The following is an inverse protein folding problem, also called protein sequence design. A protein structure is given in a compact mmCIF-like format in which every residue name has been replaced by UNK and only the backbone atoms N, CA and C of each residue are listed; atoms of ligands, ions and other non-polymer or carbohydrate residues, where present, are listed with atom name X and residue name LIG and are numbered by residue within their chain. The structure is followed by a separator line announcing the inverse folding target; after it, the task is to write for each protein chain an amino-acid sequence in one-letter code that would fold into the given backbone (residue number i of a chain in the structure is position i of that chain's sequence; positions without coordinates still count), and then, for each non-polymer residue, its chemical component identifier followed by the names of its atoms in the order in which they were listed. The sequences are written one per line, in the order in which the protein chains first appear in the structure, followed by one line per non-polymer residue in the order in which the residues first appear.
data_IF_539058683834
#
_entry.id   IF_539058683834
#
_cell.length_a   1.000
_cell.length_b   1.000
_cell.length_c   1.000
_cell.angle_alpha   90.00
_cell.angle_beta   90.00
_cell.angle_gamma   90.00
#
_symmetry.space_group_name_H-M   'P 1'
#
loop_
_entity.id
_entity.type
_entity.pdbx_description
1 polymer ?
#
# COMPACT_ATOMS: atom_id res chain seq x y z
N UNK A 1 -16.56 15.22 43.88
CA UNK A 1 -15.80 16.44 43.47
C UNK A 1 -16.18 17.00 41.98
N UNK A 2 -17.50 17.37 42.28
CA UNK A 2 -18.33 18.28 40.91
C UNK A 2 -17.88 19.53 40.46
N UNK A 3 -16.92 19.35 39.08
CA UNK A 3 -16.91 20.83 38.75
C UNK A 3 -18.16 21.25 38.24
N UNK A 4 -18.50 22.20 39.03
CA UNK A 4 -20.02 22.87 38.71
C UNK A 4 -19.30 24.19 37.55
N UNK A 5 -20.40 24.37 36.57
CA UNK A 5 -20.08 25.29 35.59
C UNK A 5 -19.57 26.69 35.45
N UNK A 6 -18.24 26.75 35.44
CA UNK A 6 -17.75 28.52 35.12
C UNK A 6 -17.87 28.67 33.68
N UNK A 7 -18.30 29.96 33.70
CA UNK A 7 -18.71 30.39 31.82
C UNK A 7 -17.18 29.93 31.41
N UNK A 8 -17.04 28.83 30.05
CA UNK A 8 -15.06 29.40 29.64
C UNK A 8 -15.18 30.86 29.60
N UNK A 9 -15.98 31.80 29.11
CA UNK A 9 -15.38 33.15 28.90
C UNK A 9 -14.23 33.72 29.79
N UNK A 10 -13.97 33.09 31.00
CA UNK A 10 -13.07 33.85 31.89
C UNK A 10 -11.96 33.15 31.57
N UNK A 11 -11.57 32.04 31.37
CA UNK A 11 -10.93 30.92 31.70
C UNK A 11 -9.28 31.39 30.14
N UNK A 12 -8.48 31.73 30.64
CA UNK A 12 -7.19 31.80 30.15
C UNK A 12 -7.04 30.98 28.49
N UNK A 13 -7.12 31.76 27.37
CA UNK A 13 -7.10 31.10 25.96
C UNK A 13 -6.20 29.84 25.77
N UNK A 14 -5.12 29.69 26.49
CA UNK A 14 -4.15 28.45 26.04
C UNK A 14 -4.78 27.35 27.28
N UNK A 15 -5.82 27.67 28.51
CA UNK A 15 -6.42 26.41 28.88
C UNK A 15 -7.38 26.08 28.27
N UNK A 16 -8.34 27.01 27.64
CA UNK A 16 -9.61 26.88 26.70
C UNK A 16 -9.27 26.22 25.52
N UNK A 17 -7.96 26.08 24.75
CA UNK A 17 -7.73 25.57 23.67
C UNK A 17 -7.02 24.20 24.18
N UNK A 18 -6.66 24.36 25.23
CA UNK A 18 -5.95 22.88 25.53
C UNK A 18 -7.60 22.03 26.05
N UNK A 19 -8.35 22.81 26.77
CA UNK A 19 -9.65 21.64 26.74
C UNK A 19 -10.56 21.42 25.65
N UNK A 20 -10.78 22.20 24.84
CA UNK A 20 -10.88 21.77 23.42
C UNK A 20 -10.83 20.89 22.65
N UNK A 21 -9.23 21.17 22.29
CA UNK A 21 -8.37 19.85 21.98
C UNK A 21 -8.40 18.75 22.41
N UNK A 22 -8.54 19.07 23.80
CA UNK A 22 -8.98 17.36 24.70
C UNK A 22 -10.01 16.93 24.29
N UNK A 23 -11.18 18.03 24.33
CA UNK A 23 -12.26 16.95 24.19
C UNK A 23 -12.39 16.72 22.61
N UNK A 24 -11.71 17.17 21.66
CA UNK A 24 -11.97 16.73 20.10
C UNK A 24 -11.01 15.26 20.36
N UNK A 25 -9.77 15.13 20.96
CA UNK A 25 -8.89 14.14 21.07
C UNK A 25 -9.85 12.63 21.92
N UNK A 26 -10.68 13.38 22.82
CA UNK A 26 -11.13 12.06 23.83
C UNK A 26 -12.77 11.88 23.13
N UNK A 27 -13.33 12.69 22.34
CA UNK A 27 -14.87 12.45 22.02
C UNK A 27 -14.15 11.11 21.35
N UNK A 28 -13.21 10.73 20.57
CA UNK A 28 -12.92 9.18 19.99
C UNK A 28 -12.64 8.27 20.77
N UNK A 29 -12.97 8.29 22.26
CA UNK A 29 -12.63 6.83 22.95
C UNK A 29 -12.63 6.02 22.28
N UNK A 30 -11.38 4.57 21.99
CA UNK A 30 -11.04 3.58 21.73
C UNK A 30 -12.30 2.61 22.12
N UNK A 31 -13.28 2.14 20.86
CA UNK A 31 -14.77 1.22 21.04
C UNK A 31 -13.70 0.12 22.06
N UNK A 32 -14.56 -0.85 22.35
CA UNK A 32 -14.10 -2.03 22.65
C UNK A 32 -13.72 -3.33 21.46
N UNK A 33 -13.37 -2.55 20.34
CA UNK A 33 -12.68 -3.21 19.26
C UNK A 33 -11.77 -2.54 18.64
N UNK A 34 -11.35 -1.41 19.59
CA UNK A 34 -10.16 -0.43 19.20
C UNK A 34 -10.06 0.92 18.45
N UNK A 35 -11.60 0.75 17.68
CA UNK A 35 -11.89 2.30 16.71
C UNK A 35 -12.29 3.54 17.25
N UNK A 36 -11.51 4.18 16.42
CA UNK A 36 -11.68 6.01 16.35
C UNK A 36 -12.27 5.92 14.89
N UNK A 37 -13.28 6.48 14.50
CA UNK A 37 -13.99 6.80 13.21
C UNK A 37 -13.28 8.26 12.75
N UNK A 38 -12.22 9.02 13.21
CA UNK A 38 -11.65 10.10 12.84
C UNK A 38 -9.73 10.08 13.56
N UNK A 39 -8.99 11.00 12.21
CA UNK A 39 -8.20 10.93 12.72
C UNK A 39 -7.41 12.30 13.31
N UNK A 40 -7.03 12.42 14.83
CA UNK A 40 -6.79 13.71 15.74
C UNK A 40 -6.02 14.70 14.70
N UNK A 41 -4.85 14.26 13.67
CA UNK A 41 -4.03 15.13 13.38
C UNK A 41 -4.28 15.47 12.24
N UNK A 42 -5.32 14.76 11.70
CA UNK A 42 -6.40 15.38 10.59
C UNK A 42 -7.18 16.67 10.96
N UNK A 43 -8.04 16.14 11.88
CA UNK A 43 -8.73 17.18 12.38
C UNK A 43 -8.02 18.61 12.99
N UNK A 44 -6.92 18.09 13.88
CA UNK A 44 -6.19 19.79 13.99
C UNK A 44 -5.50 20.40 13.00
N UNK A 45 -5.33 19.66 11.97
CA UNK A 45 -4.87 20.23 9.98
C UNK A 45 -5.86 21.50 9.82
N UNK A 46 -7.38 21.02 9.95
CA UNK A 46 -8.80 21.53 9.64
C UNK A 46 -8.66 22.66 10.18
N UNK A 47 -9.13 22.63 11.93
CA UNK A 47 -9.09 23.26 13.08
C UNK A 47 -7.58 24.59 12.75
N UNK A 48 -6.55 24.53 12.55
CA UNK A 48 -5.78 25.19 11.77
C UNK A 48 -5.86 25.97 10.99
N UNK A 49 -6.29 25.41 9.55
CA UNK A 49 -6.94 26.14 8.21
C UNK A 49 -8.17 26.74 8.65
N UNK A 50 -9.18 26.68 9.46
CA UNK A 50 -10.23 27.54 10.20
C UNK A 50 -9.66 28.92 11.08
N UNK A 51 -8.55 28.32 11.89
CA UNK A 51 -8.09 29.68 12.79
C UNK A 51 -6.94 30.18 11.45
N UNK A 52 -6.01 29.95 10.56
CA UNK A 52 -5.68 30.74 10.00
C UNK A 52 -6.56 31.58 8.88
N UNK A 53 -7.80 31.04 8.38
CA UNK A 53 -8.72 31.85 7.84
C UNK A 53 -9.34 32.85 8.59
N UNK A 54 -9.48 32.83 9.75
CA UNK A 54 -10.52 34.07 10.66
C UNK A 54 -9.18 34.95 11.10
N UNK A 55 -8.02 34.35 11.21
CA UNK A 55 -6.99 35.32 11.53
C UNK A 55 -6.49 36.42 10.62
N UNK A 56 -6.55 36.03 9.19
CA UNK A 56 -6.13 36.77 8.16
C UNK A 56 -4.86 36.01 7.31
N UNK A 57 -4.46 35.00 7.59
CA UNK A 57 -3.70 34.21 7.17
C UNK A 57 -2.47 33.87 8.02
N UNK A 58 -1.42 33.34 7.32
CA UNK A 58 -0.33 33.10 7.86
C UNK A 58 0.74 33.75 8.54
N UNK A 59 0.69 34.97 7.39
CA UNK A 59 1.78 36.34 7.77
C UNK A 59 0.97 36.85 9.03
N UNK A 60 -0.23 36.87 9.41
CA UNK A 60 -0.48 37.94 10.10
C UNK A 60 -0.82 36.60 11.86
N UNK A 61 -0.94 35.14 11.10
CA UNK A 61 -0.68 33.98 12.63
C UNK A 61 0.07 34.05 13.25
N UNK A 62 1.36 34.68 12.47
CA UNK A 62 2.79 34.41 12.66
C UNK A 62 3.13 35.64 13.19
N UNK A 63 2.60 37.16 13.01
CA UNK A 63 2.75 38.11 13.16
C UNK A 63 3.71 38.01 14.08
N UNK A 64 5.25 39.19 14.03
CA UNK A 64 6.31 39.59 15.56
C UNK A 64 6.91 38.28 15.53
N UNK A 65 6.91 37.42 14.63
CA UNK A 65 8.19 36.08 15.07
C UNK A 65 8.93 36.07 13.83
N UNK A 66 10.22 35.67 14.31
CA UNK A 66 11.04 34.88 13.13
C UNK A 66 10.54 33.68 12.23
N UNK A 67 10.80 32.93 11.40
CA UNK A 67 10.54 31.77 10.87
C UNK A 67 11.31 30.70 11.84
N UNK A 68 10.77 29.63 12.45
CA UNK A 68 10.71 28.92 13.30
C UNK A 68 10.63 27.19 12.76
N UNK A 69 11.70 25.96 13.21
CA UNK A 69 11.14 24.53 12.45
C UNK A 69 9.01 24.59 13.17
N UNK A 70 8.92 25.17 13.72
CA UNK A 70 8.17 24.61 14.88
C UNK A 70 7.05 25.69 14.08
N UNK A 71 6.39 26.95 13.58
CA UNK A 71 5.94 27.56 12.82
C UNK A 71 5.53 27.28 11.05
N UNK A 72 6.64 26.57 10.74
CA UNK A 72 6.64 25.53 9.34
C UNK A 72 6.44 24.08 9.66
N UNK A 73 6.12 23.40 10.32
CA UNK A 73 5.07 22.44 10.67
C UNK A 73 3.80 22.90 11.05
N UNK A 74 3.28 24.14 11.40
CA UNK A 74 2.35 24.50 11.91
C UNK A 74 1.89 24.94 10.50
N UNK A 75 2.37 25.93 9.61
CA UNK A 75 2.37 26.16 8.33
C UNK A 75 2.37 25.14 7.08
N UNK A 76 2.71 23.77 7.36
CA UNK A 76 2.76 22.30 6.58
C UNK A 76 1.06 21.84 7.34
N UNK A 77 0.30 21.86 8.12
CA UNK A 77 -0.40 21.16 8.84
C UNK A 77 -1.78 22.22 8.27
N UNK A 78 -1.99 23.34 7.98
CA UNK A 78 -2.62 24.33 7.54
C UNK A 78 -2.34 24.53 6.29
N UNK A 79 -1.75 23.95 5.30
CA UNK A 79 -2.06 23.95 3.90
C UNK A 79 -2.62 22.40 3.50
N UNK A 80 -2.39 21.40 4.83
CA UNK A 80 -3.05 20.07 4.49
C UNK A 80 -4.87 20.03 4.77
N UNK A 81 -4.87 21.10 5.92
CA UNK A 81 -6.30 21.16 6.23
C UNK A 81 -6.86 22.05 5.35
N UNK A 82 -6.39 23.06 4.17
CA UNK A 82 -7.07 23.45 3.20
C UNK A 82 -7.07 22.95 2.14
N UNK A 83 -6.55 22.14 2.01
CA UNK A 83 -6.67 20.94 1.25
C UNK A 83 -7.93 19.65 0.97
N UNK A 84 -8.28 19.63 2.25
CA UNK A 84 -9.24 18.88 2.77
C UNK A 84 -10.66 19.39 2.37
N UNK A 85 -11.78 18.73 2.04
CA UNK A 85 -12.94 19.07 1.92
C UNK A 85 -13.45 17.86 3.38
N UNK A 86 -14.62 18.97 4.25
CA UNK A 86 -15.10 18.37 5.19
C UNK A 86 -15.86 16.92 4.99
N UNK A 87 -15.40 16.19 5.84
CA UNK A 87 -16.38 14.80 5.36
C UNK A 87 -17.90 15.22 5.79
N UNK A 88 -18.67 14.00 5.14
CA UNK A 88 -20.05 14.55 5.04
C UNK A 88 -20.27 13.84 6.53
N UNK A 89 -21.68 14.61 6.97
CA UNK A 89 -22.34 13.84 8.43
C UNK A 89 -20.93 14.72 9.64
N UNK A 90 -20.78 15.05 10.16
CA UNK A 90 -20.19 15.77 11.57
C UNK A 90 -21.19 15.43 13.07
N UNK A 91 -22.78 15.63 13.19
CA UNK A 91 -23.13 15.68 14.25
C UNK A 91 -22.61 16.57 15.22
N UNK A 92 -22.48 15.98 15.98
CA UNK A 92 -22.39 16.50 17.23
C UNK A 92 -20.77 16.55 17.74
N UNK A 93 -19.73 16.04 16.47
CA UNK A 93 -18.66 16.20 16.74
C UNK A 93 -18.05 17.20 15.65
N UNK A 94 -18.58 18.19 14.79
CA UNK A 94 -18.80 19.49 14.16
C UNK A 94 -18.71 20.63 15.38
N UNK A 95 -20.05 20.12 16.32
CA UNK A 95 -19.70 21.40 17.79
C UNK A 95 -18.26 21.28 18.47
N UNK A 96 -17.54 20.20 18.52
CA UNK A 96 -16.41 20.18 19.53
C UNK A 96 -15.73 20.43 18.23
N UNK A 97 -15.18 20.23 17.53
CA UNK A 97 -14.04 21.17 16.41
C UNK A 97 -14.85 22.26 16.31
N UNK A 98 -15.88 23.14 16.25
CA UNK A 98 -16.17 24.12 16.13
C UNK A 98 -15.53 25.06 17.32
N UNK A 99 -15.85 24.77 18.29
CA UNK A 99 -15.30 24.96 19.73
C UNK A 99 -14.17 25.03 19.76
N UNK A 100 -12.95 23.84 19.32
CA UNK A 100 -11.48 24.26 19.28
C UNK A 100 -11.12 25.33 18.32
N UNK A 101 -11.87 25.57 17.09
CA UNK A 101 -11.76 26.42 16.16
C UNK A 101 -11.92 27.83 17.35
N UNK A 102 -12.70 28.01 17.83
CA UNK A 102 -12.92 29.24 18.40
C UNK A 102 -12.19 29.68 19.83
N UNK A 103 -11.73 28.44 20.29
CA UNK A 103 -10.59 28.84 21.05
C UNK A 103 -9.19 28.98 20.63
N UNK A 104 -9.28 27.90 19.90
CA UNK A 104 -7.59 28.34 19.35
C UNK A 104 -7.47 29.57 18.58
N UNK A 105 -8.64 30.67 18.04
CA UNK A 105 -8.49 31.15 16.95
C UNK A 105 -8.23 32.74 18.39
N UNK A 106 -8.75 32.50 19.61
CA UNK A 106 -8.64 33.35 20.72
C UNK A 106 -6.94 33.52 21.31
N UNK A 107 -7.01 32.11 21.30
CA UNK A 107 -5.58 31.91 21.42
C UNK A 107 -4.63 32.64 20.47
N UNK A 108 -4.80 32.83 19.24
CA UNK A 108 -4.08 33.17 18.23
C UNK A 108 -3.91 34.83 17.98
N UNK A 109 -5.21 35.64 18.46
CA UNK A 109 -5.63 36.99 18.89
C UNK A 109 -4.79 37.17 20.11
N UNK A 110 -4.69 36.42 20.73
CA UNK A 110 -4.24 37.24 22.45
C UNK A 110 -2.80 36.88 21.52
N UNK A 111 -2.31 35.71 20.94
CA UNK A 111 -0.50 35.80 20.71
C UNK A 111 0.03 37.54 20.55
N UNK A 112 -1.33 38.04 19.15
CA UNK A 112 -0.55 39.41 18.26
C UNK A 112 -1.10 40.01 19.63
N UNK A 113 -2.10 40.46 20.43
CA UNK A 113 -2.18 41.45 21.13
C UNK A 113 -0.91 42.00 22.00
N UNK A 114 0.02 40.56 22.09
CA UNK A 114 0.73 40.94 23.10
C UNK A 114 2.11 41.45 22.45
N UNK A 115 2.32 41.61 21.31
CA UNK A 115 3.75 42.11 20.32
C UNK A 115 4.12 43.01 21.13
N UNK A 116 5.63 43.59 21.29
CA UNK A 116 6.46 44.28 22.32
C UNK A 116 6.89 45.48 21.16
N UNK A 117 7.41 46.44 22.13
CA UNK A 117 7.75 47.73 21.23
C UNK A 117 8.89 47.32 19.93
N UNK A 118 9.33 45.99 20.31
CA UNK A 118 10.57 45.40 19.68
C UNK A 118 9.93 44.47 18.46
N UNK A 119 8.52 44.50 18.11
CA UNK A 119 7.79 43.80 17.46
C UNK A 119 7.88 42.37 17.63
N UNK A 120 8.03 41.45 18.89
CA UNK A 120 7.78 40.34 19.06
C UNK A 120 6.93 39.99 20.06
N UNK A 121 6.31 39.15 19.53
CA UNK A 121 5.05 38.10 21.09
C UNK A 121 6.16 38.17 21.84
N UNK A 122 5.81 38.01 23.55
CA UNK A 122 6.15 37.10 24.17
C UNK A 122 5.47 35.78 24.56
N UNK A 123 4.40 35.55 23.86
CA UNK A 123 3.66 34.40 23.87
C UNK A 123 3.28 33.72 22.60
N UNK A 124 4.00 33.29 21.78
CA UNK A 124 3.66 33.69 20.44
C UNK A 124 2.97 32.10 19.98
N UNK A 125 1.68 32.12 18.88
CA UNK A 125 0.85 31.47 18.71
C UNK A 125 1.35 29.79 18.71
N UNK A 126 2.75 29.61 18.22
CA UNK A 126 3.34 28.57 17.21
C UNK A 126 3.88 27.70 18.77
N UNK A 127 4.02 27.91 20.18
CA UNK A 127 4.41 28.08 20.91
C UNK A 127 3.41 27.74 22.02
N UNK A 128 2.50 28.55 22.04
CA UNK A 128 1.23 28.35 22.65
C UNK A 128 0.69 27.09 22.17
N UNK A 129 0.30 27.12 21.28
CA UNK A 129 -0.49 25.82 20.77
C UNK A 129 0.40 24.42 20.87
N UNK A 130 1.43 24.70 20.71
CA UNK A 130 2.37 23.13 21.14
C UNK A 130 2.83 23.05 22.23
N UNK A 131 2.75 23.18 23.51
CA UNK A 131 2.31 23.93 24.45
C UNK A 131 0.87 23.20 24.96
N UNK A 132 -0.04 23.62 24.44
CA UNK A 132 -1.26 22.95 24.45
C UNK A 132 -1.73 21.53 24.05
N UNK A 133 -0.77 21.34 22.88
CA UNK A 133 -0.96 20.25 22.71
C UNK A 133 -0.20 18.99 23.34
N UNK A 134 1.17 19.68 23.91
CA UNK A 134 1.79 18.71 25.26
C UNK A 134 0.97 18.58 26.20
N UNK A 135 0.24 19.50 26.59
CA UNK A 135 -0.67 19.10 27.53
C UNK A 135 -1.66 18.04 27.58
N UNK A 136 -2.48 18.15 26.29
CA UNK A 136 -3.31 16.99 26.17
C UNK A 136 -2.57 15.94 25.59
N UNK A 137 -1.64 15.75 25.01
CA UNK A 137 -1.16 14.44 24.95
C UNK A 137 -1.14 14.02 26.42
N UNK A 138 -0.08 14.66 27.66
CA UNK A 138 0.01 14.22 28.18
C UNK A 138 -1.20 13.79 29.15
N UNK A 139 -2.44 14.74 29.24
CA UNK A 139 -3.77 14.55 29.89
C UNK A 139 -4.26 13.04 29.20
N UNK A 140 -4.12 12.23 28.45
CA UNK A 140 -4.62 10.95 27.35
C UNK A 140 -3.59 10.22 27.93
N UNK A 141 -2.81 10.14 28.24
CA UNK A 141 -1.69 9.50 28.94
C UNK A 141 -0.32 9.39 28.19
N UNK A 142 0.01 9.73 27.16
CA UNK A 142 0.83 9.79 26.53
C UNK A 142 0.89 10.02 24.72
N UNK A 143 1.38 10.16 24.11
CA UNK A 143 1.82 9.98 22.61
C UNK A 143 1.37 9.17 22.14
N UNK A 144 1.30 7.64 22.54
CA UNK A 144 0.84 6.52 22.21
C UNK A 144 -0.80 6.17 22.25
N UNK A 145 -1.36 7.22 23.34
CA UNK A 145 -2.55 7.40 23.29
C UNK A 145 -3.54 8.52 22.89
N UNK A 146 -2.61 9.02 22.29
CA UNK A 146 -2.93 10.25 21.33
C UNK A 146 -3.30 9.71 20.05
N UNK A 147 -2.31 8.92 19.08
CA UNK A 147 -2.33 8.35 18.37
C UNK A 147 -2.93 6.91 18.21
N UNK A 148 -3.11 6.73 19.46
CA UNK A 148 -4.04 4.81 18.83
C UNK A 148 -4.49 5.35 18.11
N UNK A 149 -4.80 4.03 17.04
CA UNK A 149 -5.74 3.86 16.14
C UNK A 149 -5.99 4.51 14.92
N UNK A 150 -4.93 5.77 15.01
CA UNK A 150 -4.81 6.68 14.20
C UNK A 150 -3.64 6.34 12.65
N UNK A 151 -3.98 6.41 11.48
CA UNK A 151 -3.21 6.17 10.38
C UNK A 151 -2.15 7.20 10.74
N UNK A 152 -0.80 6.45 10.08
CA UNK A 152 0.43 6.89 10.10
C UNK A 152 0.76 7.87 8.88
N UNK A 153 -0.31 9.04 9.04
CA UNK A 153 -0.36 10.26 7.79
C UNK A 153 0.65 11.05 8.00
N UNK A 154 0.90 11.53 6.96
CA UNK A 154 1.84 12.89 7.53
C UNK A 154 1.54 14.04 7.97
N UNK A 155 0.17 14.32 8.30
CA UNK A 155 -0.41 14.96 9.10
C UNK A 155 0.06 14.19 11.15
N UNK A 156 -0.13 13.13 11.16
CA UNK A 156 0.76 11.87 12.34
C UNK A 156 1.75 12.97 12.51
N UNK A 157 2.39 11.95 11.60
CA UNK A 157 3.95 12.87 11.47
C UNK A 157 4.49 14.30 12.04
N UNK A 158 3.63 15.11 11.24
CA UNK A 158 4.05 16.93 11.96
C UNK A 158 3.25 16.63 12.99
N UNK A 159 2.75 16.48 13.46
CA UNK A 159 2.26 16.12 15.09
C UNK A 159 2.87 15.65 16.05
N UNK A 160 3.62 14.16 15.82
CA UNK A 160 4.44 13.81 15.93
C UNK A 160 5.61 14.69 16.67
N UNK A 161 6.53 15.53 15.22
CA UNK A 161 7.47 16.42 15.26
C UNK A 161 7.07 17.22 16.28
N UNK A 162 6.22 18.44 16.29
CA UNK A 162 5.69 19.23 17.17
C UNK A 162 6.15 18.79 18.30
N UNK A 163 5.11 18.09 18.81
CA UNK A 163 5.62 17.27 20.22
C UNK A 163 6.92 16.50 20.45
N UNK A 164 7.86 16.79 19.38
CA UNK A 164 9.29 16.48 20.11
C UNK A 164 9.32 14.40 19.57
N UNK A 165 8.27 14.39 19.48
CA UNK A 165 8.14 12.90 19.42
C UNK A 165 8.47 12.16 17.84
N UNK A 166 8.63 10.60 18.63
CA UNK A 166 8.24 9.77 16.92
C UNK A 166 6.73 9.30 16.98
N UNK A 167 6.40 9.19 15.52
CA UNK A 167 4.82 8.38 15.70
C UNK A 167 5.14 6.52 16.39
N UNK A 168 4.39 6.05 17.55
CA UNK A 168 4.46 4.79 17.98
C UNK A 168 4.74 4.10 16.73
N UNK A 169 5.51 2.83 17.14
CA UNK A 169 6.00 1.32 16.51
C UNK A 169 4.61 0.81 16.62
N UNK A 170 3.83 0.58 17.42
CA UNK A 170 2.64 -0.24 17.73
C UNK A 170 1.31 0.52 17.31
N UNK A 171 1.17 1.14 16.65
CA UNK A 171 -0.27 2.03 15.43
C UNK A 171 -1.04 0.93 15.26
N UNK A 172 -0.40 0.06 14.62
CA UNK A 172 -0.77 -0.94 13.88
C UNK A 172 -1.65 -1.83 14.65
N UNK A 173 -1.74 -1.86 15.91
CA UNK A 173 -2.23 -2.83 16.69
C UNK A 173 -3.81 -2.45 17.08
N UNK A 174 -3.90 -0.84 17.21
CA UNK A 174 -5.00 0.08 17.86
C UNK A 174 -5.84 0.54 15.84
N UNK A 175 -5.11 0.35 14.68
CA UNK A 175 -6.04 0.80 13.52
C UNK A 175 -7.37 0.35 13.77
N UNK A 176 -8.19 0.90 13.41
CA UNK A 176 -9.59 0.45 12.81
C UNK A 176 -10.10 1.10 11.36
N UNK A 177 -9.56 2.38 11.16
CA UNK A 177 -9.90 2.42 9.42
C UNK A 177 -8.94 1.04 9.02
N UNK A 178 -10.05 0.72 7.73
CA UNK A 178 -9.34 -0.34 6.86
C UNK A 178 -8.21 0.36 6.25
N UNK A 179 -6.85 -0.14 6.30
CA UNK A 179 -5.58 -0.15 5.25
C UNK A 179 -6.01 -0.13 3.83
N UNK A 180 -6.01 1.00 3.41
CA UNK A 180 -6.01 1.12 1.93
C UNK A 180 -4.89 0.79 0.82
N UNK A 181 -4.84 -0.20 0.67
CA UNK A 181 -3.74 -0.06 -0.24
C UNK A 181 -3.95 -0.45 -1.50
N UNK A 182 -3.25 0.62 -2.82
CA UNK A 182 -3.23 0.17 -3.87
C UNK A 182 -2.44 -0.10 -4.86
N UNK A 183 -3.34 -1.56 -5.16
CA UNK A 183 -2.47 -2.63 -6.43
C UNK A 183 -2.96 -1.86 -8.21
N UNK A 184 -1.57 -1.72 -8.31
CA UNK A 184 -0.99 -1.24 -9.98
C UNK A 184 -0.53 -3.06 -10.15
N UNK A 185 -1.53 -3.04 -10.81
CA UNK A 185 -0.64 -4.79 -11.59
C UNK A 185 -0.18 -4.29 -12.48
N UNK A 186 0.21 -3.39 -13.31
CA UNK A 186 1.06 -3.80 -14.70
C UNK A 186 2.35 -2.85 -13.67
N UNK A 187 2.10 -2.38 -12.98
CA UNK A 187 3.90 -2.09 -12.51
C UNK A 187 4.37 -2.89 -11.80
N UNK A 188 3.49 -3.73 -10.86
CA UNK A 188 3.67 -5.41 -10.33
C UNK A 188 4.35 -6.24 -11.56
N UNK A 189 3.98 -6.42 -12.57
CA UNK A 189 4.43 -7.17 -13.88
C UNK A 189 5.55 -6.36 -14.44
N UNK A 190 5.92 -5.40 -14.56
CA UNK A 190 6.75 -4.21 -14.75
C UNK A 190 8.22 -4.62 -13.98
N UNK A 191 7.85 -4.65 -12.22
CA UNK A 191 8.92 -4.51 -11.73
C UNK A 191 9.43 -6.01 -11.37
N UNK A 192 8.32 -7.14 -11.73
CA UNK A 192 8.80 -8.32 -11.66
C UNK A 192 9.56 -8.90 -13.03
N UNK A 193 9.76 -8.09 -14.10
CA UNK A 193 9.78 -8.41 -15.50
C UNK A 193 8.85 -9.31 -15.89
N UNK A 194 7.73 -9.88 -16.08
CA UNK A 194 7.08 -10.30 -16.37
C UNK A 194 6.73 -9.75 -17.67
N UNK A 195 6.31 -8.18 -17.66
CA UNK A 195 6.23 -6.92 -18.63
C UNK A 195 7.11 -7.20 -20.11
N UNK A 196 8.16 -7.28 -19.64
CA UNK A 196 9.29 -7.53 -20.63
C UNK A 196 9.78 -8.94 -21.40
N UNK A 197 9.56 -10.18 -20.55
CA UNK A 197 9.46 -10.93 -20.93
C UNK A 197 7.89 -11.14 -22.09
N UNK A 198 6.98 -10.80 -21.53
CA UNK A 198 5.63 -10.76 -22.76
C UNK A 198 6.18 -10.52 -23.68
N UNK A 199 6.49 -8.94 -23.69
CA UNK A 199 7.01 -8.00 -24.90
C UNK A 199 7.85 -8.77 -25.84
N UNK A 200 8.70 -9.37 -24.87
CA UNK A 200 9.59 -10.16 -26.35
C UNK A 200 9.26 -11.55 -26.48
N UNK A 201 8.18 -12.18 -26.37
CA UNK A 201 7.74 -13.13 -26.90
C UNK A 201 6.73 -12.80 -28.06
N UNK A 202 6.06 -12.03 -27.84
CA UNK A 202 5.39 -11.14 -28.82
C UNK A 202 6.19 -10.38 -29.46
N UNK A 203 7.20 -9.58 -29.54
CA UNK A 203 7.67 -9.03 -30.60
C UNK A 203 8.12 -10.44 -31.93
N UNK A 204 9.16 -11.47 -31.35
CA UNK A 204 9.09 -12.89 -32.04
C UNK A 204 8.08 -13.16 -32.76
N UNK A 205 7.03 -12.90 -32.07
CA UNK A 205 5.39 -13.76 -33.33
C UNK A 205 5.31 -12.86 -34.54
N UNK A 206 5.17 -11.13 -33.65
CA UNK A 206 5.04 -10.10 -34.75
C UNK A 206 5.71 -10.18 -36.08
N UNK A 207 7.12 -10.49 -36.59
CA UNK A 207 7.97 -10.40 -36.92
C UNK A 207 7.67 -11.70 -37.80
N UNK A 208 6.64 -12.89 -37.34
CA UNK A 208 6.19 -13.53 -38.32
C UNK A 208 5.01 -13.46 -38.93
N UNK A 209 3.77 -12.45 -38.11
CA UNK A 209 3.01 -12.07 -38.56
C UNK A 209 2.59 -11.21 -39.86
N UNK A 210 3.64 -10.55 -39.93
CA UNK A 210 3.93 -9.07 -41.16
C UNK A 210 4.92 -9.68 -41.66
N UNK A 211 5.56 -10.82 -41.94
CA UNK A 211 6.43 -11.24 -42.87
C UNK A 211 5.46 -12.27 -44.46
N UNK A 212 5.31 -11.25 -44.95
CA UNK A 212 4.47 -11.63 -46.40
C UNK A 212 5.15 -12.84 -47.03
N UNK A 213 6.78 -13.04 -46.94
CA UNK A 213 7.34 -14.36 -47.84
C UNK A 213 6.62 -15.03 -46.68
N UNK A 214 5.97 -15.47 -45.95
CA UNK A 214 5.69 -16.86 -44.85
C UNK A 214 4.36 -17.10 -45.99
N UNK A 215 3.89 -18.60 -46.14
CA UNK A 215 2.87 -19.23 -46.64
C UNK A 215 1.81 -18.65 -45.78
N UNK A 216 0.25 -18.14 -45.91
CA UNK A 216 -0.73 -18.32 -45.28
C UNK A 216 -1.14 -18.84 -44.27
N UNK A 217 -0.94 -20.42 -43.84
CA UNK A 217 -0.95 -21.25 -42.80
C UNK A 217 -0.11 -21.13 -42.07
N UNK A 218 1.02 -19.91 -41.86
CA UNK A 218 1.78 -19.96 -41.00
C UNK A 218 1.81 -18.48 -40.74
N UNK A 219 1.25 -17.52 -41.33
CA UNK A 219 1.03 -16.51 -40.84
C UNK A 219 -0.73 -16.35 -39.85
N UNK A 220 -1.89 -16.98 -39.99
CA UNK A 220 -2.69 -17.31 -39.76
C UNK A 220 -2.45 -18.18 -38.30
N UNK A 221 -1.44 -18.69 -38.40
CA UNK A 221 -0.81 -19.50 -37.05
C UNK A 221 -0.55 -18.74 -36.06
N UNK A 222 0.56 -17.57 -36.72
CA UNK A 222 1.12 -16.81 -35.85
C UNK A 222 0.48 -16.00 -35.41
N UNK A 223 -0.91 -15.42 -36.23
CA UNK A 223 -1.26 -14.45 -35.82
C UNK A 223 -2.73 -14.88 -34.58
N UNK A 224 -3.08 -16.25 -34.80
CA UNK A 224 -3.79 -16.71 -33.54
C UNK A 224 -2.92 -17.29 -32.57
N UNK A 225 -1.72 -17.53 -32.34
CA UNK A 225 -0.83 -17.70 -31.29
C UNK A 225 -0.53 -16.42 -30.94
N UNK A 226 -0.35 -15.38 -31.29
CA UNK A 226 -0.23 -13.84 -30.63
C UNK A 226 -1.47 -13.46 -30.05
N UNK A 227 -2.67 -13.73 -30.24
CA UNK A 227 -3.85 -13.90 -29.51
C UNK A 227 -4.06 -14.02 -28.56
N UNK A 228 -3.97 -15.30 -28.75
CA UNK A 228 -4.08 -16.44 -27.71
C UNK A 228 -2.59 -15.92 -25.99
N UNK A 229 -1.56 -15.59 -26.68
CA UNK A 229 -0.31 -14.87 -25.99
C UNK A 229 -1.13 -13.58 -25.20
N UNK A 230 -1.49 -13.22 -26.24
CA UNK A 230 -2.51 -11.56 -25.62
C UNK A 230 -3.25 -11.91 -24.50
N UNK A 231 -4.50 -12.85 -25.13
CA UNK A 231 -5.41 -12.78 -23.85
C UNK A 231 -4.97 -13.84 -22.74
N UNK A 232 -4.25 -14.82 -22.70
CA UNK A 232 -3.33 -15.12 -21.87
C UNK A 232 -2.90 -14.39 -20.71
N UNK A 233 -1.73 -13.45 -21.15
CA UNK A 233 -1.49 -12.16 -20.45
C UNK A 233 -2.26 -11.48 -19.13
N UNK A 234 -3.19 -11.20 -20.58
CA UNK A 234 -4.74 -10.46 -19.72
C UNK A 234 -5.04 -11.11 -18.38
N UNK A 235 -5.62 -12.27 -18.76
CA UNK A 235 -6.00 -13.81 -17.65
C UNK A 235 -4.91 -13.72 -16.72
N UNK A 236 -3.75 -13.47 -16.55
CA UNK A 236 -2.45 -13.36 -15.46
C UNK A 236 -3.21 -12.32 -15.07
N UNK A 237 -2.96 -11.38 -15.73
CA UNK A 237 -2.88 -9.91 -14.54
C UNK A 237 -4.70 -9.95 -13.99
N UNK A 238 -5.41 -10.46 -14.51
CA UNK A 238 -6.80 -10.13 -13.56
C UNK A 238 -6.51 -11.43 -12.56
N UNK A 239 -6.16 -12.81 -12.90
CA UNK A 239 -6.10 -13.91 -12.00
C UNK A 239 -5.42 -13.43 -11.01
N UNK A 240 -3.75 -12.92 -10.81
CA UNK A 240 -3.10 -11.81 -9.92
C UNK A 240 -3.71 -11.31 -8.81
N UNK A 241 -4.71 -9.88 -9.96
CA UNK A 241 -5.25 -9.29 -8.78
C UNK A 241 -6.34 -10.03 -7.87
N UNK A 242 -6.83 -11.21 -8.42
CA UNK A 242 -8.09 -11.86 -7.46
C UNK A 242 -7.51 -12.79 -6.36
N UNK A 243 -5.71 -13.26 -6.74
CA UNK A 243 -5.20 -14.04 -5.68
C UNK A 243 -4.31 -12.90 -4.92
N UNK A 244 -4.02 -11.93 -5.00
CA UNK A 244 -4.11 -10.05 -4.19
C UNK A 244 -4.91 -10.45 -3.12
N UNK A 245 -6.18 -9.75 -3.61
CA UNK A 245 -7.12 -9.27 -2.81
C UNK A 245 -7.72 -10.64 -1.80
N UNK A 246 -7.36 -11.80 -2.20
CA UNK A 246 -8.05 -12.79 -1.28
C UNK A 246 -6.80 -13.30 -0.38
N UNK A 247 -5.02 -12.65 -0.62
CA UNK A 247 -4.19 -13.04 0.36
C UNK A 247 -4.53 -11.87 1.47
N UNK A 248 -5.17 -10.59 1.25
CA UNK A 248 -5.19 -9.79 2.36
C UNK A 248 -5.67 -10.28 3.67
N UNK A 249 -6.40 -11.18 3.87
CA UNK A 249 -6.77 -11.07 5.09
C UNK A 249 -5.63 -11.90 5.70
N UNK A 250 -5.34 -12.84 5.05
CA UNK A 250 -4.01 -13.75 5.92
C UNK A 250 -2.86 -12.77 5.96
N UNK A 251 -2.76 -12.19 5.28
CA UNK A 251 -1.25 -10.81 5.68
C UNK A 251 -1.85 -9.95 6.69
N UNK A 252 -3.19 -9.42 6.76
CA UNK A 252 -3.37 -8.57 8.17
C UNK A 252 -3.38 -9.58 8.97
N UNK A 253 -3.92 -10.90 9.29
CA UNK A 253 -3.42 -11.81 10.57
C UNK A 253 -1.89 -11.52 10.82
N UNK A 254 -0.88 -11.77 9.97
CA UNK A 254 0.37 -12.30 10.43
C UNK A 254 1.27 -10.54 10.65
N UNK A 255 0.28 -9.74 10.24
CA UNK A 255 1.00 -8.53 10.74
C UNK A 255 0.39 -8.20 12.31
N UNK A 256 -0.34 -8.65 12.96
CA UNK A 256 -1.67 -8.54 14.16
C UNK A 256 -2.31 -7.14 13.72
N UNK A 257 -3.04 -7.25 12.47
CA UNK A 257 -3.46 -5.56 12.36
C UNK A 257 -5.16 -6.18 12.65
N UNK A 258 -5.57 -5.61 13.31
CA UNK A 258 -7.27 -5.43 13.39
C UNK A 258 -7.86 -4.45 12.89
N UNK A 259 -7.56 -3.70 12.15
CA UNK A 259 -8.20 -3.49 11.01
C UNK A 259 -8.16 -4.29 9.52
N UNK A 260 -9.18 -4.31 8.66
CA UNK A 260 -9.54 -5.06 7.51
C UNK A 260 -8.30 -4.10 6.40
N UNK A 261 -8.03 -4.65 5.74
CA UNK A 261 -7.29 -4.58 4.19
C UNK A 261 -7.92 -4.40 3.19
N UNK A 262 -8.54 -3.11 2.59
CA UNK A 262 -8.84 -2.86 1.11
C UNK A 262 -8.00 -2.86 0.13
N UNK A 263 -7.81 -3.86 -1.03
CA UNK A 263 -7.34 -3.42 -2.22
C UNK A 263 -8.16 -2.64 -3.30
N UNK A 264 -7.40 -1.72 -3.32
CA UNK A 264 -7.59 -0.90 -4.77
C UNK A 264 -6.77 -1.23 -6.03
N UNK A 265 -7.96 -1.89 -7.41
CA UNK A 265 -7.29 -1.98 -8.42
C UNK A 265 -7.24 -1.13 -9.09
N UNK A 266 -6.05 -0.52 -9.25
CA UNK A 266 -5.81 0.80 -9.85
C UNK A 266 -4.32 1.32 -10.46
N UNK A 267 -4.07 2.68 -10.88
CA UNK A 267 -2.91 3.01 -11.47
C UNK A 267 -2.93 4.34 -10.32
N UNK A 268 -1.39 4.07 -9.92
CA UNK A 268 -0.54 5.17 -9.21
C UNK A 268 -1.04 6.36 -9.19
N UNK A 269 -1.32 6.96 -10.88
CA UNK A 269 -1.59 7.91 -11.12
C UNK A 269 -2.56 8.46 -10.95
N UNK A 270 -3.35 8.18 -11.04
CA UNK A 270 -4.85 8.46 -10.25
C UNK A 270 -5.70 9.01 -9.08
N UNK A 271 -5.79 10.48 -9.52
CA UNK A 271 -5.93 10.96 -8.02
C UNK A 271 -6.87 10.50 -6.88
N UNK A 272 -7.68 9.59 -7.48
CA UNK A 272 -8.39 8.90 -6.42
C UNK A 272 -7.77 7.60 -5.81
N UNK A 273 -6.35 6.98 -6.17
CA UNK A 273 -5.48 6.43 -5.55
C UNK A 273 -5.74 6.58 -4.26
N UNK A 274 -5.41 5.44 -3.12
CA UNK A 274 -5.25 5.57 -1.87
C UNK A 274 -4.10 6.30 -1.82
N UNK A 275 -3.66 7.13 -0.65
CA UNK A 275 -2.21 7.80 0.12
C UNK A 275 -1.68 6.88 0.39
N UNK A 276 -0.09 6.79 0.34
CA UNK A 276 0.48 5.95 0.97
C UNK A 276 1.06 6.43 1.98
N UNK A 277 0.78 5.82 3.28
CA UNK A 277 1.88 5.94 4.08
C UNK A 277 2.43 4.66 4.41
N UNK A 278 3.52 4.63 5.83
CA UNK A 278 4.56 3.64 6.16
C UNK A 278 3.76 2.15 5.95
N UNK A 279 2.59 2.69 6.64
CA UNK A 279 2.02 0.83 7.05
C UNK A 279 1.50 0.26 5.87
N UNK A 280 0.99 1.05 4.69
CA UNK A 280 0.44 1.28 3.76
C UNK A 280 1.18 0.27 2.37
N UNK A 281 3.21 1.13 2.80
CA UNK A 281 3.91 0.49 2.32
C UNK A 281 4.36 -1.25 2.49
N UNK A 282 4.68 -1.19 4.01
CA UNK A 282 4.58 -2.38 4.36
C UNK A 282 3.51 -3.40 3.97
N UNK A 283 2.46 -3.34 4.31
CA UNK A 283 1.56 -3.89 4.23
C UNK A 283 1.05 -4.06 2.22
N UNK A 284 1.71 -3.67 1.24
CA UNK A 284 1.84 -3.87 0.52
C UNK A 284 3.09 -4.87 -0.40
N UNK A 285 4.37 -4.26 0.60
CA UNK A 285 5.33 -5.58 0.26
C UNK A 285 4.87 -6.84 1.05
N UNK A 286 4.67 -6.86 2.04
CA UNK A 286 4.00 -8.09 2.63
C UNK A 286 3.05 -9.37 1.84
N UNK A 287 2.00 -8.39 0.77
CA UNK A 287 0.90 -8.56 0.12
C UNK A 287 1.89 -9.25 -1.23
N UNK A 288 2.65 -8.25 -2.10
CA UNK A 288 3.85 -9.15 -2.91
C UNK A 288 4.19 -9.91 -3.06
N UNK A 289 5.06 -10.44 -1.35
CA UNK A 289 5.58 -11.50 -1.03
C UNK A 289 4.94 -12.47 -1.16
N UNK A 290 3.46 -12.37 -0.45
CA UNK A 290 2.84 -13.35 -0.26
C UNK A 290 1.71 -14.19 -1.28
N UNK A 291 1.51 -12.92 -2.52
CA UNK A 291 0.69 -13.18 -3.71
C UNK A 291 1.88 -14.00 -4.45
N UNK A 292 0.84 -15.07 -4.89
CA UNK A 292 1.61 -15.90 -6.40
C UNK A 292 1.25 -15.28 -7.69
N UNK A 293 1.91 -15.15 -8.49
CA UNK A 293 1.53 -14.82 -9.70
C UNK A 293 1.19 -16.51 -10.43
N UNK A 294 0.01 -16.46 -10.95
CA UNK A 294 -0.91 -17.14 -11.91
C UNK A 294 0.30 -17.48 -13.08
N UNK A 295 0.54 -18.77 -13.18
CA UNK A 295 1.71 -19.43 -14.43
C UNK A 295 2.69 -19.22 -13.84
N UNK A 296 3.73 -18.88 -12.83
CA UNK A 296 5.02 -18.97 -12.24
C UNK A 296 5.10 -19.52 -10.96
N UNK A 297 3.58 -19.73 -10.38
CA UNK A 297 3.60 -20.46 -9.04
C UNK A 297 4.67 -20.03 -8.14
N UNK A 298 5.18 -18.59 -8.61
CA UNK A 298 5.80 -17.94 -7.43
C UNK A 298 5.54 -16.58 -6.92
N UNK A 299 5.79 -15.79 -6.36
CA UNK A 299 5.49 -14.39 -6.04
C UNK A 299 6.20 -13.33 -7.04
N UNK A 300 5.73 -12.36 -7.66
CA UNK A 300 6.54 -11.32 -8.37
C UNK A 300 7.70 -10.88 -7.40
N UNK A 301 8.91 -11.77 -8.24
CA UNK A 301 10.28 -11.70 -7.95
C UNK A 301 10.83 -9.84 -7.65
N UNK A 302 11.39 -9.51 -6.81
CA UNK A 302 11.86 -7.79 -6.80
C UNK A 302 13.28 -8.10 -8.04
N UNK A 303 13.34 -7.18 -8.94
CA UNK A 303 14.64 -6.89 -9.89
C UNK A 303 15.77 -6.70 -9.07
N UNK A 304 16.20 -7.90 -8.96
CA UNK A 304 17.72 -7.85 -8.59
C UNK A 304 18.47 -7.20 -9.55
N UNK A 305 19.50 -6.26 -10.12
CA UNK A 305 20.22 -5.64 -10.55
C UNK A 305 21.38 -6.85 -11.51
N UNK A 306 21.65 -6.75 -12.67
CA UNK A 306 22.11 -7.98 -13.14
C UNK A 306 21.08 -9.11 -13.68
N UNK A 307 20.22 -10.02 -13.42
CA UNK A 307 19.46 -10.60 -13.58
C UNK A 307 18.57 -10.61 -15.18
N UNK A 308 18.83 -11.48 -16.34
CA UNK A 308 18.25 -11.32 -17.83
C UNK A 308 16.93 -12.34 -17.74
N UNK A 309 16.08 -11.97 -18.55
CA UNK A 309 14.78 -12.42 -18.74
C UNK A 309 14.58 -14.07 -19.20
N UNK A 310 16.01 -14.39 -19.27
CA UNK A 310 16.06 -15.92 -19.23
C UNK A 310 16.15 -16.46 -18.29
N UNK A 311 16.43 -15.54 -16.66
CA UNK A 311 16.77 -16.38 -15.66
C UNK A 311 15.16 -16.45 -14.70
N UNK A 312 14.41 -16.49 -15.53
CA UNK A 312 12.87 -16.35 -14.86
C UNK A 312 12.19 -17.83 -15.09
N UNK A 313 12.55 -18.65 -14.26
CA UNK A 313 11.72 -20.28 -14.58
C UNK A 313 10.58 -20.36 -14.76
N UNK A 314 9.83 -20.87 -15.83
CA UNK A 314 8.39 -21.65 -15.81
C UNK A 314 7.36 -20.94 -16.11
N UNK A 315 7.82 -20.11 -17.28
CA UNK A 315 6.55 -18.94 -17.91
C UNK A 315 6.40 -20.05 -18.96
N UNK A 316 5.85 -20.82 -18.82
CA UNK A 316 4.89 -21.90 -20.38
C UNK A 316 3.56 -21.32 -20.10
N UNK A 317 3.44 -20.06 -21.31
CA UNK A 317 2.40 -19.36 -21.37
C UNK A 317 1.79 -20.42 -22.40
N UNK A 318 0.77 -21.95 -21.72
CA UNK A 318 -0.13 -22.69 -22.37
C UNK A 318 -1.08 -22.36 -22.81
N UNK A 319 -1.13 -22.23 -24.38
CA UNK A 319 -1.76 -22.09 -25.29
C UNK A 319 -2.65 -23.30 -24.96
N UNK A 320 -4.21 -22.75 -24.28
CA UNK A 320 -5.31 -23.94 -24.09
C UNK A 320 -5.78 -24.16 -25.50
N UNK A 321 -5.09 -24.67 -26.16
CA UNK A 321 -5.79 -25.26 -27.05
C UNK A 321 -7.18 -26.53 -27.24
N UNK A 322 -8.07 -26.05 -26.86
CA UNK A 322 -8.94 -27.54 -26.73
C UNK A 322 -9.90 -27.92 -27.85
N UNK A 323 -8.97 -29.11 -28.04
CA UNK A 323 -9.41 -29.74 -29.15
C UNK A 323 -8.66 -31.43 -28.84
N UNK A 324 -9.22 -31.87 -28.09
CA UNK A 324 -8.89 -33.16 -28.36
C UNK A 324 -9.53 -33.93 -29.28
N UNK A 325 -9.05 -34.72 -30.20
CA UNK A 325 -9.09 -35.46 -31.05
C UNK A 325 -9.85 -35.98 -30.85
N UNK A 326 -11.44 -36.13 -31.16
CA UNK A 326 -12.15 -37.79 -31.00
C UNK A 326 -11.35 -38.47 -32.00
N UNK A 327 -11.47 -40.14 -30.82
CA UNK A 327 -11.24 -41.23 -30.98
C UNK A 327 -12.29 -41.54 -31.76
N UNK A 328 -11.90 -42.14 -33.67
CA UNK A 328 -12.92 -42.65 -34.17
C UNK A 328 -11.72 -43.80 -35.08
N UNK A 329 -12.29 -44.67 -35.40
CA UNK A 329 -12.30 -46.34 -35.65
C UNK A 329 -10.90 -46.89 -36.13
N UNK A 330 -9.93 -47.33 -35.94
CA UNK A 330 -8.76 -48.05 -37.12
C UNK A 330 -9.70 -48.87 -38.39
N UNK A 331 -9.33 -48.12 -39.41
CA UNK A 331 -9.60 -49.22 -40.45
C UNK A 331 -8.30 -50.49 -40.36
N UNK A 332 -8.93 -51.45 -41.11
CA UNK A 332 -7.87 -52.89 -41.29
C UNK A 332 -6.85 -52.47 -41.93
N UNK A 333 -5.81 -52.95 -41.67
CA UNK A 333 -4.12 -53.17 -42.63
C UNK A 333 -5.05 -54.66 -43.98
N UNK A 334 -3.83 -54.15 -44.90
CA UNK A 334 -3.67 -54.95 -46.05
C UNK A 334 -3.23 -56.67 -45.03
N UNK A 335 -3.37 -57.35 -45.34
CA UNK A 335 -3.13 -59.21 -44.97
C UNK A 335 -1.80 -59.48 -46.58
N UNK A 336 -0.68 -59.83 -45.46
CA UNK A 336 0.25 -60.70 -46.63
C UNK A 336 0.67 -61.68 -46.06
N UNK A 337 0.51 -63.14 -46.62
CA UNK A 337 0.00 -64.41 -46.76
C UNK A 337 1.46 -65.05 -45.33
N UNK A 338 0.69 -66.63 -44.86
CA UNK A 338 1.78 -66.70 -43.72
C UNK A 338 3.21 -67.84 -44.08
N UNK A 339 3.58 -68.10 -43.68
CA UNK A 339 4.41 -68.88 -43.65
C UNK A 339 4.51 -69.97 -42.77
N UNK A 340 4.53 -70.90 -43.58
CA UNK A 340 4.46 -72.10 -42.30
C UNK A 340 5.17 -72.98 -41.20
N UNK A 341 4.40 -73.99 -40.23
CA UNK A 341 5.87 -73.98 -39.05
C UNK A 341 6.64 -75.04 -39.35
N UNK A 342 7.82 -74.79 -38.39
CA UNK A 342 8.42 -75.78 -37.20
C UNK A 342 9.89 -75.78 -37.62
N UNK A 343 10.55 -74.90 -36.65
CA UNK A 343 12.10 -75.71 -35.84
C UNK A 343 12.27 -75.28 -34.65
N UNK A 344 12.48 -75.82 -33.45
CA UNK A 344 12.60 -75.43 -32.49
C UNK A 344 13.88 -75.77 -32.52
N UNK A 345 15.52 -74.64 -32.13
CA UNK A 345 16.19 -74.76 -31.54
C UNK A 345 16.96 -73.67 -30.01
N UNK A 346 17.35 -73.90 -29.15
CA UNK A 346 17.64 -72.94 -28.37
C UNK A 346 18.81 -72.32 -28.55
N UNK A 347 19.08 -71.00 -27.73
CA UNK A 347 20.48 -70.48 -27.47
C UNK A 347 21.40 -71.27 -26.48
N UNK A 348 22.49 -71.40 -26.42
CA UNK A 348 23.38 -71.85 -25.14
C UNK A 348 24.20 -70.81 -25.34
N UNK A 349 24.38 -70.75 -23.80
CA UNK A 349 25.43 -69.80 -22.99
C UNK A 349 26.73 -70.47 -23.10
N UNK A 350 27.90 -69.92 -23.71
CA UNK A 350 29.21 -69.84 -22.55
C UNK A 350 29.83 -68.41 -23.14
N UNK A 351 30.80 -67.87 -21.56
CA UNK A 351 31.32 -67.50 -20.60
C UNK A 351 32.61 -66.81 -20.70
N UNK A 352 33.52 -65.74 -20.14
CA UNK A 352 34.18 -64.66 -20.75
C UNK A 352 35.48 -64.96 -21.06
N UNK A 353 36.13 -64.19 -20.85
CA UNK A 353 37.60 -63.69 -20.58
C UNK A 353 37.80 -62.51 -20.32
N UNK A 354 38.76 -63.15 -19.07
CA UNK A 354 39.07 -61.32 -17.98
C UNK A 354 40.59 -60.99 -18.39
N UNK A 355 40.84 -60.08 -18.11
CA UNK A 355 42.34 -59.95 -16.94
C UNK A 355 42.64 -58.44 -17.07
N UNK A 356 42.79 -57.95 -15.59
CA UNK A 356 43.58 -57.33 -15.10
C UNK A 356 44.67 -56.30 -15.30
N UNK A 357 45.29 -55.27 -14.67
CA UNK A 357 45.23 -55.29 -13.33
C UNK A 357 45.94 -53.49 -13.13
N UNK A 358 45.27 -52.55 -11.84
CA UNK A 358 45.67 -52.42 -10.76
C UNK A 358 46.54 -51.13 -11.01
N UNK A 359 46.33 -50.15 -9.76
CA UNK A 359 46.99 -49.22 -9.11
C UNK A 359 47.02 -47.79 -10.22
N UNK A 360 46.56 -46.42 -9.29
CA UNK A 360 46.82 -46.00 -8.14
C UNK A 360 47.60 -44.57 -8.15
N UNK A 361 47.55 -43.88 -7.67
CA UNK A 361 48.35 -42.21 -7.15
C UNK A 361 46.69 -41.02 -7.59
N UNK A 362 46.31 -40.38 -6.83
CA UNK A 362 46.77 -39.62 -5.73
C UNK A 362 47.38 -38.27 -6.26
N UNK A 363 46.71 -37.05 -6.93
CA UNK A 363 46.91 -35.77 -5.89
C UNK A 363 45.44 -35.18 -6.27
#
# INVERSE_FOLDING_TARGET
MTYDGAPMNDLDPSVTTTLALTAVARERRLTSAGERPFDFADELAEILAAVNARIGGTDELFVGRPTSDRTELITTLIAAGTARRPGPDRGTHEATVYRAIVAATDLARQSGAYIDDDGRSPFPFADELTDALSRVTASLGGPAELFAGQSATSNAKTVAELLGTTLPEDLPAYRSEPVRVLLDVNDQFEESGLQDHYHWVLQGLWSAVLDERLPDQYRLRATATYEAIRAGYSAQKSAYAETYIRTAPQVAEQLGLHAPIEVFVGHHDDPAAPAEDPLTREVTQALTQATIVPGTGRPPRERRPGRRPADLPGVAFRARTSVEPRSTPSQPAPTLPPPKPGLNVRPATVHPSRDHRSDGLQL
#
